data_IF_208102980756
#
_entry.id   IF_208102980756
#
_cell.length_a   1.000
_cell.length_b   1.000
_cell.length_c   1.000
_cell.angle_alpha   90.00
_cell.angle_beta   90.00
_cell.angle_gamma   90.00
#
_symmetry.space_group_name_H-M   'P 1'
#
loop_
_entity.id
_entity.type
_entity.pdbx_description
1 polymer ?
#
# COMPACT_ATOMS: atom_id res chain seq x y z
N UNK A 1 1.57 10.07 18.18
CA UNK A 1 1.26 10.98 16.93
C UNK A 1 0.56 9.19 15.77
N UNK A 2 1.83 8.53 15.60
CA UNK A 2 1.45 7.51 14.47
C UNK A 2 -0.24 6.58 14.63
N UNK A 3 -0.68 6.47 15.53
CA UNK A 3 -2.17 5.73 16.04
C UNK A 3 -3.29 7.27 15.35
N UNK A 4 -2.87 8.19 15.59
CA UNK A 4 -3.86 9.41 14.73
C UNK A 4 -3.45 9.63 13.14
N UNK A 5 -2.20 9.57 12.77
CA UNK A 5 -2.15 9.03 11.20
C UNK A 5 -2.48 7.82 11.03
N UNK A 6 -2.53 6.66 11.23
CA UNK A 6 -3.37 5.77 10.81
C UNK A 6 -4.84 5.76 10.88
N UNK A 7 -5.61 6.50 11.80
CA UNK A 7 -6.66 7.02 11.65
C UNK A 7 -7.73 8.00 10.72
N UNK A 8 -6.21 9.47 10.34
CA UNK A 8 -6.47 10.09 9.13
C UNK A 8 -6.63 8.68 8.08
N UNK A 9 -5.80 7.91 7.94
CA UNK A 9 -5.42 7.05 6.66
C UNK A 9 -6.37 6.29 6.54
N UNK A 10 -7.47 5.97 7.29
CA UNK A 10 -8.72 4.83 7.26
C UNK A 10 -9.33 5.04 6.04
N UNK A 11 -10.00 6.28 5.80
CA UNK A 11 -10.75 6.78 4.62
C UNK A 11 -10.30 6.76 3.40
N UNK A 12 -8.59 7.09 3.48
CA UNK A 12 -7.73 6.58 1.82
C UNK A 12 -7.79 5.06 2.06
N UNK A 13 -7.49 4.14 2.68
CA UNK A 13 -7.51 2.92 3.33
C UNK A 13 -8.49 2.24 2.45
N UNK A 14 -9.60 2.16 2.79
CA UNK A 14 -11.17 1.68 2.64
C UNK A 14 -11.81 2.46 1.24
N UNK A 15 -10.98 3.37 0.88
CA UNK A 15 -12.06 4.24 -1.00
C UNK A 15 -11.07 3.55 -1.20
N UNK A 16 -9.53 4.38 -1.74
CA UNK A 16 -8.29 4.46 -2.45
C UNK A 16 -7.82 3.45 -2.48
N UNK A 17 -7.52 2.88 -1.39
CA UNK A 17 -6.09 2.40 -1.17
C UNK A 17 -6.18 0.40 -2.09
N UNK A 18 -7.28 -0.04 -2.22
CA UNK A 18 -7.37 -1.22 -3.18
C UNK A 18 -7.08 -0.91 -4.31
N UNK A 19 -7.81 0.38 -5.31
CA UNK A 19 -7.83 0.29 -6.21
C UNK A 19 -5.90 0.94 -6.72
N UNK A 20 -5.97 1.67 -5.73
CA UNK A 20 -4.50 2.14 -5.91
C UNK A 20 -3.43 1.45 -5.87
N UNK A 21 -3.17 -0.02 -5.16
CA UNK A 21 -2.47 -1.00 -5.06
C UNK A 21 -2.78 -2.18 -6.36
N UNK A 22 -3.90 -1.92 -6.92
CA UNK A 22 -3.98 -3.05 -8.99
C UNK A 22 -3.50 -1.94 -9.55
N UNK A 23 -3.49 -0.83 -9.52
CA UNK A 23 -2.57 0.29 -10.35
C UNK A 23 -1.58 -0.05 -10.67
N UNK A 24 -0.45 0.41 -9.18
CA UNK A 24 0.60 -0.09 -8.63
C UNK A 24 1.23 -1.54 -9.49
N UNK A 25 0.72 -2.76 -9.27
CA UNK A 25 0.15 -4.16 -9.78
C UNK A 25 0.89 -3.76 -10.80
N UNK A 26 -0.17 -3.46 -11.52
CA UNK A 26 -0.31 -3.53 -13.20
C UNK A 26 0.86 -2.56 -13.83
N UNK A 27 0.99 -1.34 -13.16
CA UNK A 27 2.33 -1.06 -13.63
C UNK A 27 3.42 -1.35 -13.70
N UNK A 28 3.80 -2.21 -12.44
CA UNK A 28 4.84 -2.95 -12.31
C UNK A 28 4.97 -4.32 -13.42
N UNK A 29 4.12 -4.53 -13.68
CA UNK A 29 4.08 -5.87 -14.55
C UNK A 29 4.15 -5.05 -15.89
N UNK A 30 3.51 -4.28 -16.37
CA UNK A 30 4.04 -3.40 -17.30
C UNK A 30 5.00 -2.52 -17.57
N UNK A 31 5.70 -2.03 -16.76
CA UNK A 31 7.18 -2.36 -16.38
C UNK A 31 8.05 -3.84 -16.56
N UNK A 32 7.89 -4.32 -16.12
CA UNK A 32 8.79 -5.32 -16.51
C UNK A 32 8.69 -6.07 -17.86
N UNK A 33 7.17 -6.15 -18.90
CA UNK A 33 6.66 -6.25 -20.33
C UNK A 33 7.79 -5.51 -20.80
N UNK A 34 7.69 -4.16 -20.91
CA UNK A 34 8.67 -3.46 -21.36
C UNK A 34 10.02 -3.31 -21.20
N UNK A 35 10.63 -3.67 -20.14
CA UNK A 35 11.87 -4.10 -19.76
C UNK A 35 12.12 -5.22 -20.77
N UNK A 36 11.63 -6.65 -20.92
CA UNK A 36 11.96 -7.65 -21.56
C UNK A 36 11.82 -6.91 -23.06
N UNK A 37 10.67 -6.28 -23.84
CA UNK A 37 10.67 -6.21 -25.34
C UNK A 37 11.34 -5.34 -25.79
N UNK A 38 11.09 -4.06 -25.38
CA UNK A 38 11.65 -2.97 -25.82
C UNK A 38 13.18 -2.19 -25.43
N UNK A 39 13.20 -2.51 -24.01
CA UNK A 39 14.51 -1.33 -23.63
C UNK A 39 15.20 -2.20 -21.80
N UNK A 40 16.46 -2.42 -21.84
CA UNK A 40 16.04 -3.66 -20.64
C UNK A 40 17.49 -2.66 -20.00
N UNK A 41 17.05 -1.45 -19.41
CA UNK A 41 17.64 -0.39 -18.63
C UNK A 41 17.69 -1.05 -17.50
N UNK A 42 18.59 -0.82 -16.82
CA UNK A 42 18.67 -1.23 -15.13
C UNK A 42 17.87 0.11 -14.29
N UNK A 43 17.41 1.07 -14.93
CA UNK A 43 16.51 1.86 -14.12
C UNK A 43 15.18 1.12 -14.27
N UNK A 44 14.78 0.55 -15.26
CA UNK A 44 13.38 0.29 -15.86
C UNK A 44 13.19 -0.67 -14.52
N UNK A 45 13.96 -1.96 -14.63
CA UNK A 45 13.94 -2.78 -13.01
C UNK A 45 13.88 -2.33 -12.18
N UNK A 46 14.72 -1.15 -11.53
CA UNK A 46 14.48 -0.35 -10.26
C UNK A 46 13.59 0.26 -10.13
N UNK A 47 12.47 0.70 -10.85
CA UNK A 47 11.14 1.22 -11.34
C UNK A 47 9.97 -0.02 -11.02
N UNK A 48 10.47 -1.01 -11.58
CA UNK A 48 9.68 -2.67 -11.31
C UNK A 48 9.81 -2.88 -10.03
N UNK A 49 10.93 -2.71 -9.78
CA UNK A 49 11.09 -3.25 -8.42
C UNK A 49 10.41 -2.60 -7.23
N UNK A 50 10.39 -1.08 -7.37
CA UNK A 50 10.19 -0.02 -6.55
C UNK A 50 8.38 -0.04 -6.39
N UNK A 51 7.79 0.05 -7.62
CA UNK A 51 6.35 -0.06 -7.88
C UNK A 51 6.09 -1.49 -7.30
N UNK A 52 6.44 -2.38 -7.65
CA UNK A 52 6.02 -3.76 -6.94
C UNK A 52 6.20 -3.91 -5.18
N UNK A 53 7.20 -3.45 -4.73
CA UNK A 53 7.27 -2.65 -3.17
C UNK A 53 6.21 -2.04 -2.62
N UNK A 54 6.05 -0.92 -3.64
CA UNK A 54 5.01 0.10 -3.01
C UNK A 54 3.28 -0.58 -3.11
N UNK A 55 3.33 -0.89 -4.00
CA UNK A 55 2.18 -1.80 -4.31
C UNK A 55 2.04 -3.19 -2.74
N UNK A 56 2.89 -3.86 -2.45
CA UNK A 56 2.97 -4.86 -1.39
C UNK A 56 2.83 -4.40 -0.32
N UNK A 57 3.73 -3.13 0.17
CA UNK A 57 3.59 -2.41 1.08
C UNK A 57 2.26 -1.82 1.05
N UNK A 58 1.37 -1.48 0.40
CA UNK A 58 -0.27 -0.55 0.34
C UNK A 58 -1.08 -1.75 0.44
N UNK A 59 -1.02 -3.12 0.28
CA UNK A 59 -1.67 -4.29 0.17
C UNK A 59 -1.13 -4.56 1.64
N UNK A 60 -0.08 -4.92 2.29
CA UNK A 60 -0.29 -4.94 3.88
C UNK A 60 -0.79 -4.05 4.78
N UNK A 61 -0.39 -2.85 4.37
CA UNK A 61 -1.00 -1.34 5.15
C UNK A 61 -2.79 -1.39 5.01
N UNK A 62 -3.47 -1.94 3.99
CA UNK A 62 -5.08 -2.35 3.85
C UNK A 62 -5.45 -3.48 4.47
N UNK A 63 -4.98 -4.60 4.68
CA UNK A 63 -5.08 -5.45 4.90
C UNK A 63 -4.84 -6.04 6.61
N UNK A 64 -3.49 -5.26 6.95
CA UNK A 64 -3.40 -5.34 8.43
C UNK A 64 -3.72 -4.16 8.97
N UNK A 65 -4.54 -2.91 8.65
CA UNK A 65 -5.13 -1.95 8.86
C UNK A 65 -5.56 -1.67 10.06
N UNK A 66 -6.44 -2.66 10.48
CA UNK A 66 -7.39 -3.01 11.83
C UNK A 66 -6.66 -3.33 12.67
N UNK A 67 -5.55 -4.35 12.38
CA UNK A 67 -4.58 -5.18 13.32
C UNK A 67 -3.49 -3.97 14.15
N UNK A 68 -3.04 -3.13 12.73
CA UNK A 68 -1.91 -2.22 13.81
C UNK A 68 -2.89 -1.24 14.54
N UNK A 69 -4.17 -1.18 13.67
CA UNK A 69 -5.00 0.39 14.95
C UNK A 69 -4.92 -0.65 16.47
N UNK A 70 -5.34 -1.78 15.98
CA UNK A 70 -5.34 -2.59 17.44
C UNK A 70 -4.28 -2.16 18.01
N UNK A 71 -2.84 -2.55 17.89
CA UNK A 71 -1.57 -2.65 18.31
C UNK A 71 -1.48 -1.35 19.03
N UNK A 72 -1.51 -0.73 17.97
CA UNK A 72 -0.84 1.09 18.62
C UNK A 72 -1.78 1.58 19.53
N UNK A 73 -3.00 1.04 19.40
CA UNK A 73 -4.35 1.35 20.47
C UNK A 73 -3.45 2.23 21.96
N UNK A 74 -4.12 3.35 22.65
CA UNK A 74 -3.55 3.84 23.36
C UNK A 74 -4.66 2.86 24.43
N UNK A 75 -4.06 2.45 25.90
CA UNK A 75 -5.35 1.46 26.68
C UNK A 75 -5.81 2.60 27.69
N UNK A 76 -7.22 2.09 26.91
CA UNK A 76 -8.58 3.09 27.81
C UNK A 76 -8.99 4.10 26.62
N UNK A 77 -8.92 3.87 25.00
CA UNK A 77 -9.54 4.48 24.45
C UNK A 77 -10.67 3.61 23.65
N UNK A 78 -11.86 4.54 23.62
CA UNK A 78 -12.97 3.24 22.91
C UNK A 78 -13.13 3.52 21.74
N UNK A 79 -12.31 4.50 20.85
CA UNK A 79 -12.53 4.09 19.56
C UNK A 79 -11.78 2.93 18.66
N UNK A 80 -12.61 2.03 18.71
CA UNK A 80 -12.88 1.07 17.70
C UNK A 80 -13.57 1.74 16.57
N UNK A 81 -13.48 2.04 15.47
CA UNK A 81 -13.83 2.20 14.04
C UNK A 81 -14.67 0.81 13.80
N UNK A 82 -15.99 0.60 13.89
CA UNK A 82 -16.65 -0.79 13.75
C UNK A 82 -17.47 -0.49 12.51
N UNK A 83 -16.90 -0.75 11.49
CA UNK A 83 -17.60 -1.01 10.70
C UNK A 83 -17.81 -2.57 9.94
#
# INVERSE_FOLDING_TARGET
MLYKLLVFLHPFIHGVGRPLALLLLLASIGLVFYGCYAESSPRIWWSAAGSFFACLALTLLCTFHNWWLFKLRPRGSIFMPFE
#
